data_IF_575206510252
#
_entry.id   IF_575206510252
#
_cell.length_a   1.000
_cell.length_b   1.000
_cell.length_c   1.000
_cell.angle_alpha   90.00
_cell.angle_beta   90.00
_cell.angle_gamma   90.00
#
_symmetry.space_group_name_H-M   'P 1'
#
loop_
_entity.id
_entity.type
_entity.pdbx_description
1 polymer ?
#
# COMPACT_ATOMS: atom_id res chain seq x y z
N UNK A 1 7.88 -21.16 0.42
CA UNK A 1 7.84 -19.78 0.37
C UNK A 1 6.53 -19.09 -0.64
N UNK A 2 5.66 -18.65 0.47
CA UNK A 2 4.43 -17.61 -0.84
C UNK A 2 5.89 -16.52 -1.17
N UNK A 3 5.98 -16.32 -2.37
CA UNK A 3 6.17 -14.93 -2.85
C UNK A 3 5.08 -13.98 -2.74
N UNK A 4 5.59 -12.96 -2.24
CA UNK A 4 4.83 -11.67 -1.85
C UNK A 4 5.09 -10.72 -3.12
N UNK A 5 4.05 -9.86 -3.14
CA UNK A 5 4.98 -8.77 -3.95
C UNK A 5 3.86 -7.66 -3.37
N UNK A 6 4.38 -6.23 -3.98
CA UNK A 6 3.98 -5.26 -2.56
C UNK A 6 2.98 -4.06 -4.03
N UNK A 7 1.84 -4.48 -4.27
CA UNK A 7 1.29 -3.08 -4.70
C UNK A 7 1.31 -1.55 -4.21
N UNK A 8 0.78 -0.67 -4.86
CA UNK A 8 0.33 0.73 -4.58
C UNK A 8 -0.62 0.67 -5.07
N UNK A 9 -1.55 1.64 -4.31
CA UNK A 9 -2.86 2.30 -5.06
C UNK A 9 -3.22 3.63 -4.22
N UNK A 10 -3.96 4.54 -5.23
CA UNK A 10 -3.97 6.22 -4.75
C UNK A 10 -5.02 5.56 -3.59
N UNK A 11 -4.77 6.70 -2.61
CA UNK A 11 -6.13 6.77 -1.72
C UNK A 11 -6.32 8.49 -0.75
N UNK A 12 -7.46 8.45 -0.65
CA UNK A 12 -7.86 9.23 0.04
C UNK A 12 -8.45 9.68 1.46
N UNK A 13 -8.22 10.87 1.97
CA UNK A 13 -8.73 10.93 3.99
C UNK A 13 -10.58 10.72 3.38
N UNK A 14 -11.05 9.25 4.33
CA UNK A 14 -12.63 9.45 4.31
C UNK A 14 -13.31 9.93 5.01
N UNK A 15 -12.77 11.58 5.50
CA UNK A 15 -13.77 12.05 6.44
C UNK A 15 -13.58 11.71 7.76
N UNK A 16 -13.32 10.87 8.29
CA UNK A 16 -12.86 10.03 9.79
C UNK A 16 -10.82 10.24 10.15
N UNK A 17 -10.67 10.52 10.76
CA UNK A 17 -8.92 10.86 11.47
C UNK A 17 -7.94 9.45 11.17
N UNK A 18 -7.14 9.33 10.28
CA UNK A 18 -6.71 8.06 10.43
C UNK A 18 -7.71 7.02 9.15
N UNK A 19 -8.68 7.42 8.77
CA UNK A 19 -9.65 6.71 7.55
C UNK A 19 -9.32 7.09 6.21
N UNK A 20 -8.70 6.40 5.16
CA UNK A 20 -8.74 6.31 3.86
C UNK A 20 -9.90 5.47 3.16
N UNK A 21 -9.68 5.77 1.93
CA UNK A 21 -10.52 5.28 0.85
C UNK A 21 -10.22 5.22 -0.53
N UNK A 22 -10.38 4.58 -1.22
CA UNK A 22 -9.32 4.43 -2.46
C UNK A 22 -10.21 5.00 -3.22
N UNK A 23 -9.22 5.91 -4.03
CA UNK A 23 -10.23 6.98 -4.98
C UNK A 23 -10.45 5.98 -6.30
N UNK A 24 -11.72 6.93 -6.58
CA UNK A 24 -12.93 6.42 -7.56
C UNK A 24 -12.34 5.54 -8.59
N UNK A 25 -11.19 6.50 -8.98
CA UNK A 25 -10.49 6.20 -10.48
C UNK A 25 -9.08 5.47 -10.53
N UNK A 26 -8.89 4.84 -9.25
CA UNK A 26 -7.05 4.08 -8.51
C UNK A 26 -7.02 2.77 -8.92
N UNK A 27 -6.26 2.33 -10.09
CA UNK A 27 -5.72 1.27 -10.11
C UNK A 27 -4.74 0.78 -8.96
N UNK A 28 -4.52 -0.14 -8.43
CA UNK A 28 -3.51 -1.13 -7.83
C UNK A 28 -2.30 -1.45 -8.93
N UNK A 29 -1.19 -0.86 -8.71
CA UNK A 29 0.17 -1.39 -9.63
C UNK A 29 1.16 -2.24 -8.88
N UNK A 30 1.59 -3.04 -9.03
CA UNK A 30 2.71 -4.15 -8.66
C UNK A 30 3.79 -2.78 -8.78
N UNK A 31 4.29 -2.61 -7.38
CA UNK A 31 5.81 -1.68 -7.40
C UNK A 31 7.20 -2.69 -7.00
N UNK A 32 6.71 -3.78 -6.53
CA UNK A 32 8.05 -4.60 -5.83
C UNK A 32 7.80 -6.19 -6.43
N UNK A 33 8.45 -6.96 -6.49
CA UNK A 33 7.97 -8.51 -6.74
C UNK A 33 8.32 -9.10 -5.63
N UNK A 34 9.74 -8.66 -4.46
CA UNK A 34 10.41 -9.65 -3.89
C UNK A 34 10.37 -8.69 -3.01
N UNK A 35 10.23 -7.40 -2.50
CA UNK A 35 10.13 -6.64 -1.12
C UNK A 35 9.02 -6.77 -0.37
N UNK A 36 9.06 -6.79 0.89
CA UNK A 36 7.96 -6.06 1.48
C UNK A 36 7.51 -4.87 1.72
N UNK A 37 6.55 -4.77 2.47
CA UNK A 37 5.79 -3.08 2.58
C UNK A 37 7.05 -1.97 3.12
N UNK A 38 7.70 -2.74 4.30
CA UNK A 38 8.80 -2.12 5.19
C UNK A 38 9.75 -1.87 4.36
N UNK A 39 10.28 -2.56 3.56
CA UNK A 39 11.30 -2.30 2.72
C UNK A 39 11.14 -1.05 1.57
N UNK A 40 10.32 -1.12 0.89
CA UNK A 40 9.38 -0.03 0.52
C UNK A 40 9.34 1.34 1.40
N UNK A 41 8.85 1.50 2.30
CA UNK A 41 8.89 2.27 3.01
C UNK A 41 10.19 3.19 2.96
N UNK A 42 11.07 2.26 3.71
CA UNK A 42 12.62 2.55 4.19
C UNK A 42 13.42 3.73 2.51
N UNK A 43 13.03 2.95 1.40
CA UNK A 43 13.52 3.72 0.23
C UNK A 43 12.76 4.72 -0.62
N UNK A 44 11.45 5.20 0.41
CA UNK A 44 11.09 6.12 -0.19
C UNK A 44 11.56 7.59 -0.67
N UNK A 45 11.70 8.42 -1.29
CA UNK A 45 11.93 9.87 -1.05
C UNK A 45 11.62 10.14 0.35
N UNK A 46 12.71 11.38 1.10
CA UNK A 46 12.11 11.97 2.20
C UNK A 46 10.84 13.04 2.20
N UNK A 47 10.24 13.33 1.47
CA UNK A 47 9.09 14.05 1.25
C UNK A 47 8.04 13.37 1.25
N UNK A 48 8.33 11.72 1.49
CA UNK A 48 7.32 10.50 1.45
C UNK A 48 7.22 10.06 2.74
N UNK A 49 6.00 10.17 4.11
CA UNK A 49 6.10 9.44 5.18
C UNK A 49 5.26 8.70 5.34
N UNK A 50 5.36 7.78 6.60
CA UNK A 50 3.80 7.27 6.86
C UNK A 50 3.26 8.06 7.87
N UNK A 51 1.85 7.60 7.17
CA UNK A 51 1.03 7.90 7.96
C UNK A 51 0.15 6.96 9.26
N UNK A 52 1.43 7.90 10.72
CA UNK A 52 0.64 6.94 11.75
C UNK A 52 -0.79 6.31 12.10
N UNK A 53 -1.07 5.34 12.63
CA UNK A 53 -2.16 4.35 13.07
C UNK A 53 -3.33 4.40 11.88
N UNK A 54 -2.89 4.30 10.52
CA UNK A 54 -3.45 4.27 8.89
C UNK A 54 -4.44 3.11 9.21
N UNK A 55 -5.84 3.64 8.16
CA UNK A 55 -6.35 2.50 7.91
C UNK A 55 -7.24 2.82 6.40
N UNK A 56 -7.74 1.54 5.79
CA UNK A 56 -8.62 1.35 4.74
C UNK A 56 -9.82 0.82 4.74
N UNK A 57 -10.98 1.64 4.10
CA UNK A 57 -12.08 1.38 4.34
C UNK A 57 -12.18 0.02 3.14
N UNK A 58 -12.68 -0.85 3.78
CA UNK A 58 -12.83 -1.93 2.81
C UNK A 58 -11.62 -3.28 3.58
N UNK A 59 -10.91 -2.72 3.99
CA UNK A 59 -9.90 -3.90 4.54
C UNK A 59 -9.81 -3.96 6.36
N UNK A 60 -9.70 -2.77 6.76
CA UNK A 60 -9.79 -2.72 7.88
C UNK A 60 -10.98 -2.60 8.84
N UNK A 61 -12.07 -2.20 8.13
CA UNK A 61 -13.56 -2.58 8.50
C UNK A 61 -14.26 -3.85 8.39
N UNK A 62 -13.78 -4.58 7.77
CA UNK A 62 -14.07 -5.94 7.07
C UNK A 62 -13.54 -7.00 7.83
N UNK A 63 -14.45 -7.30 8.73
CA UNK A 63 -13.93 -8.42 10.02
C UNK A 63 -13.64 -10.24 9.46
N UNK A 64 -14.19 -10.23 7.64
CA UNK A 64 -13.78 -11.47 7.59
C UNK A 64 -12.89 -11.30 6.57
N UNK A 65 -12.31 -10.50 6.18
CA UNK A 65 -10.71 -9.91 5.81
C UNK A 65 -9.93 -10.17 6.81
N UNK A 66 -9.88 -9.21 7.87
CA UNK A 66 -9.29 -9.27 8.93
C UNK A 66 -8.84 -10.12 9.87
N UNK A 67 -9.68 -11.15 9.91
CA UNK A 67 -9.78 -12.64 10.50
C UNK A 67 -9.55 -13.88 9.43
N UNK A 68 -9.81 -13.67 8.36
CA UNK A 68 -10.01 -14.31 7.37
C UNK A 68 -8.26 -14.85 6.48
N UNK A 69 -7.75 -13.31 6.43
CA UNK A 69 -6.40 -13.20 6.14
C UNK A 69 -5.40 -13.58 6.48
N UNK A 70 -4.09 -14.73 6.51
CA UNK A 70 -3.25 -14.77 7.57
C UNK A 70 -2.42 -14.00 7.59
N UNK A 71 -1.88 -12.57 6.53
CA UNK A 71 -1.22 -12.05 6.51
C UNK A 71 -1.53 -10.96 7.55
N UNK A 72 -2.92 -10.79 8.08
CA UNK A 72 -3.18 -9.83 9.65
C UNK A 72 -3.55 -10.32 10.12
N UNK A 73 -3.52 -11.89 10.43
CA UNK A 73 -3.56 -13.08 11.78
C UNK A 73 -2.78 -12.09 13.14
N UNK A 74 -1.92 -11.50 12.64
CA UNK A 74 -1.33 -10.76 13.76
C UNK A 74 -1.55 -9.47 13.89
N UNK A 75 -2.73 -8.77 13.49
CA UNK A 75 -2.86 -7.38 12.97
C UNK A 75 -2.40 -6.62 12.17
N UNK A 76 -2.76 -5.85 12.23
CA UNK A 76 -2.33 -4.33 11.13
C UNK A 76 -0.24 -4.28 11.31
N UNK A 77 0.67 -5.02 10.44
CA UNK A 77 1.67 -5.15 10.56
C UNK A 77 2.72 -4.67 9.74
N UNK A 78 3.35 -3.45 9.71
CA UNK A 78 3.86 -2.72 8.92
C UNK A 78 4.55 -3.27 7.49
N UNK A 79 4.57 -4.54 7.82
CA UNK A 79 5.53 -5.78 6.78
C UNK A 79 4.47 -5.75 5.35
N UNK A 80 3.11 -5.55 6.27
CA UNK A 80 2.15 -6.01 5.39
C UNK A 80 0.88 -4.85 4.69
N UNK A 81 1.11 -3.81 5.15
CA UNK A 81 0.15 -2.90 5.40
C UNK A 81 1.07 -1.53 5.85
N UNK A 82 0.70 -0.39 4.98
CA UNK A 82 0.85 1.14 4.86
C UNK A 82 0.29 2.11 4.25
N UNK A 83 -0.06 3.09 4.78
CA UNK A 83 0.00 4.73 3.99
C UNK A 83 0.53 5.52 4.48
N UNK A 84 1.21 5.82 3.00
CA UNK A 84 2.52 6.96 2.75
C UNK A 84 1.64 7.98 2.28
N UNK A 85 1.95 9.69 3.20
CA UNK A 85 1.90 10.63 1.97
C UNK A 85 2.64 11.46 1.73
N UNK A 86 2.46 12.42 1.09
CA UNK A 86 3.93 13.33 0.21
C UNK A 86 3.39 14.77 1.38
N UNK A 87 4.80 15.34 1.84
CA UNK A 87 4.91 16.58 2.48
C UNK A 87 4.27 17.41 1.22
N UNK A 88 3.58 18.41 2.32
CA UNK A 88 3.15 19.70 1.39
C UNK A 88 2.04 18.89 0.76
N UNK A 89 1.36 18.02 0.16
CA UNK A 89 0.86 17.67 -1.18
C UNK A 89 -0.36 16.86 -0.58
N UNK A 90 -1.53 16.82 -0.48
CA UNK A 90 -2.86 16.25 -0.24
C UNK A 90 -3.17 14.96 -1.35
N UNK A 91 -1.82 14.17 -1.04
CA UNK A 91 -1.81 13.23 -1.91
C UNK A 91 -0.87 11.89 -1.53
N UNK A 92 -1.97 10.63 -1.18
CA UNK A 92 -1.89 9.16 0.12
C UNK A 92 -1.54 8.07 -1.12
N UNK A 93 -1.13 6.92 -1.07
CA UNK A 93 -0.64 5.96 -1.46
C UNK A 93 -0.81 4.61 -0.10
N UNK A 94 -2.00 3.81 -0.11
CA UNK A 94 -1.84 2.55 -0.11
C UNK A 94 -0.87 1.92 -0.81
N UNK A 95 0.00 1.39 0.63
CA UNK A 95 1.41 0.19 0.23
C UNK A 95 0.36 -1.27 0.66
N UNK A 96 0.58 -2.18 -0.15
CA UNK A 96 -0.35 -3.42 0.22
C UNK A 96 0.60 -4.84 -0.33
N UNK A 97 1.16 -5.75 0.98
CA UNK A 97 1.41 -6.75 0.31
C UNK A 97 0.36 -7.90 -0.49
N UNK A 98 0.20 -8.56 -1.76
CA UNK A 98 -0.47 -9.31 -2.19
C UNK A 98 0.53 -10.82 -2.77
N UNK A 99 -0.86 -11.64 -2.60
CA UNK A 99 -0.03 -13.15 -3.20
C UNK A 99 0.44 -12.81 -4.39
N UNK A 100 1.70 -13.53 -5.34
CA UNK A 100 2.48 -13.66 -6.47
C UNK A 100 1.04 -14.17 -6.94
N UNK A 101 0.16 -14.95 -6.85
CA UNK A 101 -0.87 -15.60 -7.61
C UNK A 101 -1.77 -13.84 -8.21
N UNK A 102 -1.92 -13.03 -7.21
CA UNK A 102 -2.91 -11.94 -7.52
C UNK A 102 -2.09 -10.92 -8.33
N UNK A 103 -1.01 -10.86 -8.06
CA UNK A 103 0.00 -10.01 -8.77
C UNK A 103 0.05 -9.92 -10.27
N UNK A 104 -0.37 -11.23 -10.70
CA UNK A 104 -0.03 -11.52 -12.15
C UNK A 104 -1.44 -10.77 -12.89
N UNK A 105 -2.38 -10.59 -11.96
CA UNK A 105 -3.38 -9.81 -12.32
C UNK A 105 -3.04 -8.08 -12.60
N UNK A 106 -2.49 -7.57 -12.26
CA UNK A 106 -2.05 -6.38 -11.70
C UNK A 106 -1.05 -5.59 -12.87
N UNK A 107 -1.55 -4.35 -12.99
CA UNK A 107 -0.35 -3.53 -13.50
C UNK A 107 1.02 -3.66 -13.04
N UNK A 108 2.54 -4.01 -14.07
CA UNK A 108 3.36 -3.62 -13.30
C UNK A 108 4.02 -2.48 -13.35
N UNK A 109 4.34 -1.42 -12.08
CA UNK A 109 5.20 -0.11 -12.29
C UNK A 109 6.35 -0.36 -11.20
N UNK A 110 7.34 -1.13 -11.52
CA UNK A 110 8.37 -1.49 -10.28
C UNK A 110 9.10 -0.21 -10.06
N UNK A 111 8.95 0.32 -8.85
CA UNK A 111 9.74 1.36 -8.06
C UNK A 111 11.11 0.81 -7.88
N UNK A 112 12.27 1.26 -8.85
CA UNK A 112 13.35 0.96 -8.90
C UNK A 112 14.13 1.91 -8.55
N UNK A 113 15.75 1.73 -7.98
CA UNK A 113 16.58 3.32 -7.07
C UNK A 113 16.56 4.16 -8.25
N UNK A 114 16.10 4.57 -9.23
CA UNK A 114 15.88 5.94 -9.77
C UNK A 114 14.62 6.50 -10.49
N UNK A 115 13.41 5.32 -10.53
CA UNK A 115 12.18 5.88 -10.49
C UNK A 115 11.81 6.97 -9.52
N UNK A 116 11.13 7.97 -9.72
CA UNK A 116 10.28 8.99 -9.33
C UNK A 116 9.33 7.80 -8.89
N UNK A 117 8.97 7.89 -7.16
CA UNK A 117 7.78 6.66 -6.84
C UNK A 117 6.50 6.97 -7.16
N UNK A 118 6.41 8.68 -7.66
CA UNK A 118 5.23 9.19 -8.65
C UNK A 118 4.95 8.38 -9.81
N UNK A 119 6.17 8.02 -10.16
CA UNK A 119 5.74 7.18 -11.65
C UNK A 119 5.29 5.62 -11.48
N UNK A 120 5.27 5.18 -10.36
CA UNK A 120 4.29 4.04 -10.27
C UNK A 120 2.91 4.06 -10.11
N UNK A 121 2.24 5.58 -9.47
CA UNK A 121 1.04 5.74 -9.29
C UNK A 121 0.17 6.34 -10.55
N UNK A 122 0.81 6.64 -11.50
CA UNK A 122 -0.07 7.13 -12.79
C UNK A 122 -0.72 5.85 -13.95
#
# INVERSE_FOLDING_TARGET
MLLYAVAAIRVEPAGEAGWFDRCDDAHAAIISISEDVLDIVLRLPHVWNVVENARLCGLHDNVDVMEGDERFANGPDGSVFAIVGCDGLERYVALMQVNAAESVFCEQRLFTSCSVFEHCLI
#
